data_IF_273931972078
#
_entry.id   IF_273931972078
#
_cell.length_a   1.000
_cell.length_b   1.000
_cell.length_c   1.000
_cell.angle_alpha   90.00
_cell.angle_beta   90.00
_cell.angle_gamma   90.00
#
_symmetry.space_group_name_H-M   'P 1'
#
loop_
_entity.id
_entity.type
_entity.pdbx_description
1 polymer ?
#
# COMPACT_ATOMS: atom_id res chain seq x y z
N UNK A 1 9.82 11.04 28.08
CA UNK A 1 10.02 10.96 27.40
C UNK A 1 10.91 9.59 26.44
N UNK A 2 10.57 8.57 26.14
CA UNK A 2 11.14 7.61 25.37
C UNK A 2 11.04 8.55 23.98
N UNK A 3 12.47 8.96 23.54
CA UNK A 3 12.84 9.09 21.81
C UNK A 3 13.04 7.73 20.93
N UNK A 4 12.84 7.44 19.97
CA UNK A 4 13.81 6.54 19.40
C UNK A 4 13.82 7.22 18.09
N UNK A 5 14.91 6.18 17.15
CA UNK A 5 15.27 6.67 16.30
C UNK A 5 14.02 6.71 14.77
N UNK A 6 14.07 7.73 13.75
CA UNK A 6 12.83 7.24 12.97
C UNK A 6 14.09 6.09 12.06
N UNK A 7 13.12 5.23 11.87
CA UNK A 7 13.96 4.15 10.66
C UNK A 7 12.36 4.16 9.64
N UNK A 8 12.80 4.49 8.76
CA UNK A 8 13.89 4.41 7.88
C UNK A 8 14.95 6.20 8.03
N UNK A 9 16.13 6.19 7.96
CA UNK A 9 16.31 7.61 8.17
C UNK A 9 16.36 8.44 6.67
N UNK A 10 15.98 9.35 7.04
CA UNK A 10 15.78 10.64 5.85
C UNK A 10 16.76 10.42 5.07
N UNK A 11 18.32 10.46 5.08
CA UNK A 11 18.90 10.52 3.73
C UNK A 11 18.97 10.98 2.91
N UNK A 12 19.38 11.31 1.82
CA UNK A 12 19.63 12.15 0.76
C UNK A 12 18.30 12.13 0.08
N UNK A 13 17.32 13.83 -0.32
CA UNK A 13 16.31 13.74 -1.09
C UNK A 13 16.47 13.02 -2.37
N UNK A 14 17.51 12.78 -2.85
CA UNK A 14 17.25 11.85 -4.42
C UNK A 14 17.29 10.70 -4.37
N UNK A 15 17.85 10.13 -2.90
CA UNK A 15 17.43 8.57 -2.27
C UNK A 15 15.72 8.18 -2.17
N UNK A 16 14.97 9.00 -2.49
CA UNK A 16 13.49 9.04 -2.48
C UNK A 16 12.88 9.23 -3.50
N UNK A 17 13.62 9.41 -4.85
CA UNK A 17 13.39 9.26 -6.42
C UNK A 17 12.77 11.07 -6.72
N UNK A 18 13.13 11.77 -5.82
CA UNK A 18 13.00 13.19 -6.55
C UNK A 18 14.07 14.70 -5.81
N UNK A 19 14.23 15.52 -6.36
CA UNK A 19 15.15 16.62 -6.28
C UNK A 19 14.62 17.35 -5.55
N UNK A 20 13.10 17.46 -4.99
CA UNK A 20 12.48 18.47 -4.29
C UNK A 20 12.27 18.47 -2.38
N UNK A 21 12.44 17.29 -1.88
CA UNK A 21 11.96 16.62 -0.88
C UNK A 21 10.72 16.29 -0.75
N UNK A 22 9.49 16.39 -1.45
CA UNK A 22 8.25 15.64 -1.77
C UNK A 22 8.21 14.27 -1.38
N UNK A 23 8.81 13.66 -1.62
CA UNK A 23 8.57 11.97 -1.41
C UNK A 23 9.14 11.75 -0.15
N UNK A 24 10.85 12.11 0.32
CA UNK A 24 10.85 12.28 1.59
C UNK A 24 10.21 12.11 2.71
N UNK A 25 9.44 13.26 2.59
CA UNK A 25 8.73 13.83 3.62
C UNK A 25 7.03 13.25 3.53
N UNK A 26 6.92 12.74 2.72
CA UNK A 26 5.41 11.80 3.01
C UNK A 26 5.87 10.67 3.77
N UNK A 27 4.05 10.95 4.24
CA UNK A 27 4.11 9.72 5.77
C UNK A 27 2.65 9.28 5.44
N UNK A 28 2.16 8.08 5.90
CA UNK A 28 1.17 7.59 5.95
C UNK A 28 1.27 6.30 7.65
N UNK A 29 -0.32 6.56 7.79
CA UNK A 29 0.57 5.75 9.19
C UNK A 29 -1.43 5.28 9.18
N UNK A 30 -1.14 4.21 10.01
CA UNK A 30 -2.26 3.10 10.39
C UNK A 30 -1.32 2.25 11.72
N UNK A 31 -3.03 1.91 11.67
CA UNK A 31 -3.00 0.41 13.33
C UNK A 31 -3.50 -0.79 12.17
N UNK A 32 -2.47 -1.74 12.62
CA UNK A 32 -3.05 -2.70 12.29
C UNK A 32 -2.71 -4.17 12.96
N UNK A 33 -3.35 -5.21 13.46
CA UNK A 33 -3.21 -6.65 14.13
C UNK A 33 -2.77 -7.45 13.41
N UNK A 34 -1.32 -7.20 13.43
CA UNK A 34 -0.54 -8.15 12.16
C UNK A 34 -0.17 -9.56 13.04
N UNK A 35 -0.60 -9.32 14.32
CA UNK A 35 -0.03 -10.69 15.58
C UNK A 35 -1.65 -10.53 15.80
N UNK A 36 -2.23 -11.64 16.38
CA UNK A 36 -3.41 -11.83 17.01
C UNK A 36 -3.87 -11.46 18.11
N UNK A 37 -2.69 -10.56 18.90
CA UNK A 37 -3.00 -10.25 20.05
C UNK A 37 -2.41 -9.11 20.05
N UNK A 38 -2.04 -7.91 19.75
CA UNK A 38 -1.40 -6.48 19.66
C UNK A 38 -1.94 -5.79 18.72
N UNK A 39 -2.06 -4.23 18.76
CA UNK A 39 -2.42 -3.81 17.94
C UNK A 39 -0.42 -3.30 17.64
N UNK A 40 -0.87 -2.80 15.93
CA UNK A 40 0.94 -2.32 15.63
C UNK A 40 0.66 -1.01 15.32
N UNK A 41 1.48 -0.26 15.51
CA UNK A 41 1.39 1.11 14.50
C UNK A 41 2.53 0.78 13.26
N UNK A 42 1.57 0.95 12.35
CA UNK A 42 2.01 0.94 10.80
C UNK A 42 2.44 2.03 10.34
N UNK A 43 3.84 2.32 10.19
CA UNK A 43 4.25 3.79 9.42
C UNK A 43 4.99 3.84 8.10
N UNK A 44 4.34 4.25 7.28
CA UNK A 44 5.39 4.33 5.78
C UNK A 44 5.98 5.77 5.42
N UNK A 45 6.74 5.69 4.82
CA UNK A 45 7.64 6.81 4.58
C UNK A 45 7.69 6.94 3.00
N UNK A 46 7.40 8.09 2.13
CA UNK A 46 8.08 8.08 0.48
C UNK A 46 6.65 7.53 -0.19
N UNK A 47 6.66 7.61 -1.10
CA UNK A 47 6.05 7.43 -2.68
C UNK A 47 6.29 6.32 -3.55
N UNK A 48 7.16 6.42 -4.66
CA UNK A 48 7.54 5.73 -5.04
C UNK A 48 8.78 5.02 -4.67
N UNK A 49 9.64 5.36 -3.61
CA UNK A 49 10.58 4.49 -2.85
C UNK A 49 9.98 4.38 -1.17
N UNK A 50 9.00 3.60 -1.37
CA UNK A 50 8.49 3.51 -0.04
C UNK A 50 9.20 2.33 1.19
N UNK A 51 8.94 2.71 2.43
CA UNK A 51 9.45 1.63 3.31
C UNK A 51 8.88 1.86 4.40
N UNK A 52 7.85 0.73 4.75
CA UNK A 52 7.29 0.32 5.94
C UNK A 52 7.86 0.12 7.19
N UNK A 53 7.26 0.58 8.29
CA UNK A 53 7.88 0.14 9.44
C UNK A 53 6.89 -0.37 10.67
N UNK A 54 6.67 -1.41 10.56
CA UNK A 54 5.69 -2.05 11.69
C UNK A 54 6.29 -2.08 13.64
N UNK A 55 5.70 -1.63 14.01
CA UNK A 55 6.15 -1.59 15.76
C UNK A 55 6.35 -2.25 16.57
N UNK A 56 6.61 -3.30 16.29
CA UNK A 56 6.40 -4.30 17.16
C UNK A 56 7.11 -6.02 16.85
N UNK A 57 7.23 -5.99 15.38
CA UNK A 57 8.61 -6.83 14.43
C UNK A 57 9.14 -5.76 13.51
N UNK A 58 10.81 -6.01 13.49
CA UNK A 58 11.05 -5.81 12.18
C UNK A 58 11.21 -6.46 11.04
N UNK A 59 10.08 -5.60 10.50
CA UNK A 59 9.72 -6.17 9.21
C UNK A 59 10.92 -5.61 8.13
N UNK A 60 11.66 -6.38 7.20
CA UNK A 60 12.88 -5.91 6.74
C UNK A 60 12.34 -4.68 6.01
N UNK A 61 13.46 -3.76 5.73
CA UNK A 61 13.36 -2.77 4.50
C UNK A 61 12.82 -3.55 3.28
N UNK A 62 11.70 -3.45 2.95
CA UNK A 62 11.35 -3.90 1.70
C UNK A 62 11.27 -2.56 0.78
N UNK A 63 11.65 -2.47 -0.15
CA UNK A 63 11.69 -1.43 -1.49
C UNK A 63 10.54 -1.40 -2.01
N UNK A 64 9.32 -1.46 -1.84
CA UNK A 64 8.35 -1.45 -3.14
C UNK A 64 8.53 -0.14 -4.10
N UNK A 65 9.12 -0.43 -5.26
CA UNK A 65 9.13 0.65 -5.92
C UNK A 65 8.00 1.06 -7.16
N UNK A 66 7.87 1.89 -6.97
CA UNK A 66 5.80 2.47 -7.93
C UNK A 66 4.59 1.98 -8.00
N UNK A 67 4.57 1.41 -6.34
CA UNK A 67 3.34 0.76 -6.50
C UNK A 67 2.68 1.34 -5.13
N UNK A 68 2.81 2.39 -4.50
CA UNK A 68 2.63 2.91 -3.63
C UNK A 68 1.34 3.45 -3.78
N UNK A 69 0.81 4.35 -2.90
CA UNK A 69 -0.05 5.34 -2.30
C UNK A 69 -0.04 6.40 -1.75
N UNK A 70 -0.97 7.62 -1.94
CA UNK A 70 -1.18 8.26 -0.88
C UNK A 70 -2.21 8.10 0.24
N UNK A 71 -2.24 6.68 0.08
CA UNK A 71 -3.36 5.79 1.40
C UNK A 71 -3.07 4.63 1.34
N UNK A 72 -2.95 4.39 2.72
CA UNK A 72 -2.88 3.09 3.34
C UNK A 72 -4.51 2.24 3.69
N UNK A 73 -4.66 0.92 3.52
CA UNK A 73 -5.61 0.64 4.05
C UNK A 73 -5.58 -0.92 4.43
N UNK A 74 -5.98 -1.13 6.23
CA UNK A 74 -5.66 -2.20 7.16
C UNK A 74 -6.95 -3.41 6.77
N UNK A 75 -6.80 -4.71 6.93
CA UNK A 75 -7.63 -5.41 7.01
C UNK A 75 -7.24 -6.79 6.83
N UNK A 76 -7.80 -7.91 7.36
CA UNK A 76 -7.77 -9.29 7.08
C UNK A 76 -7.84 -9.78 5.58
N UNK A 77 -7.44 -9.56 4.74
CA UNK A 77 -7.85 -9.56 3.25
C UNK A 77 -7.50 -11.37 3.12
N UNK A 78 -6.84 -12.26 3.54
CA UNK A 78 -6.94 -13.38 3.27
C UNK A 78 -7.56 -14.72 4.34
N UNK A 79 -7.68 -13.99 5.20
CA UNK A 79 -9.04 -14.50 6.01
C UNK A 79 -7.67 -15.42 7.17
N UNK A 80 -6.73 -14.93 7.88
CA UNK A 80 -6.12 -15.91 8.80
C UNK A 80 -5.99 -14.92 10.00
N UNK A 81 -7.21 -14.48 10.21
CA UNK A 81 -7.24 -13.70 11.61
C UNK A 81 -6.17 -12.40 11.85
N UNK A 82 -5.53 -12.51 10.68
CA UNK A 82 -4.53 -10.62 10.97
C UNK A 82 -4.78 -9.99 10.06
N UNK A 83 -3.89 -8.70 10.28
CA UNK A 83 -4.53 -8.10 8.98
C UNK A 83 -3.13 -7.43 8.46
N UNK A 84 -3.46 -7.69 6.99
CA UNK A 84 -2.58 -7.03 5.93
C UNK A 84 -2.55 -6.22 5.50
N UNK A 85 -1.72 -4.98 5.07
CA UNK A 85 -0.86 -3.87 5.04
C UNK A 85 -1.34 -3.37 3.11
N UNK A 86 -2.60 -3.11 2.81
CA UNK A 86 -2.70 -2.56 1.50
C UNK A 86 -2.58 -1.44 1.31
N UNK A 87 -1.51 -1.23 0.57
CA UNK A 87 -0.62 0.33 0.30
C UNK A 87 -0.86 0.19 -1.64
N UNK A 88 -2.47 0.43 -1.99
CA UNK A 88 -2.16 1.12 -3.58
C UNK A 88 -1.80 -0.08 -4.46
N UNK A 89 -1.04 -0.38 -5.13
CA UNK A 89 -1.27 -1.70 -6.35
C UNK A 89 -0.32 -2.96 -5.47
N UNK A 90 -0.44 -2.90 -4.25
CA UNK A 90 0.47 -3.78 -3.86
C UNK A 90 -0.58 -4.28 -2.42
N UNK A 91 -0.22 -5.38 -1.83
CA UNK A 91 -0.47 -5.56 -0.51
C UNK A 91 0.79 -6.33 0.28
N UNK A 92 1.18 -6.21 1.59
CA UNK A 92 1.70 -6.86 2.36
C UNK A 92 1.41 -7.69 3.24
N UNK A 93 1.41 -8.86 3.35
CA UNK A 93 1.11 -10.03 4.22
C UNK A 93 1.62 -9.50 5.96
N UNK A 94 0.75 -10.10 7.04
CA UNK A 94 1.37 -10.31 8.70
C UNK A 94 2.53 -10.36 8.72
N UNK A 95 3.43 -11.33 8.28
CA UNK A 95 4.40 -11.97 8.11
C UNK A 95 5.58 -10.99 7.39
N UNK A 96 5.27 -9.64 6.88
CA UNK A 96 6.21 -9.11 5.79
C UNK A 96 6.24 -9.45 4.72
N UNK A 97 6.19 -10.02 4.27
CA UNK A 97 5.83 -10.76 2.79
C UNK A 97 5.16 -10.12 1.59
N UNK A 98 5.15 -9.96 0.32
CA UNK A 98 4.48 -9.12 -0.35
C UNK A 98 3.23 -10.50 -0.61
N UNK A 99 1.97 -10.07 -0.45
CA UNK A 99 0.98 -10.70 -1.09
C UNK A 99 0.25 -10.52 -2.05
N UNK A 100 0.76 -9.33 -2.61
CA UNK A 100 0.79 -9.00 -4.24
C UNK A 100 1.05 -8.22 -4.89
N UNK A 101 1.35 -7.46 -5.91
CA UNK A 101 1.79 -6.38 -6.47
C UNK A 101 1.07 -6.73 -7.89
N UNK A 102 0.09 -5.79 -8.52
CA UNK A 102 -0.91 -6.30 -9.83
C UNK A 102 -0.04 -5.18 -10.56
N UNK A 103 0.91 -4.40 -10.77
CA UNK A 103 1.72 -4.34 -11.23
C UNK A 103 1.03 -2.82 -12.51
N UNK A 104 0.20 -2.15 -11.46
CA UNK A 104 -0.78 -0.30 -12.12
C UNK A 104 0.13 0.64 -12.04
N UNK A 105 1.06 0.39 -10.87
CA UNK A 105 1.98 1.45 -10.10
C UNK A 105 0.95 2.30 -9.42
N UNK A 106 1.86 3.59 -8.88
CA UNK A 106 1.42 4.51 -8.21
C UNK A 106 0.22 5.22 -8.35
N UNK A 107 -0.46 5.16 -7.56
CA UNK A 107 -2.13 5.63 -7.38
C UNK A 107 -2.40 6.80 -5.75
N UNK A 108 -3.39 7.05 -6.20
CA UNK A 108 -4.36 8.30 -4.93
C UNK A 108 -4.78 8.10 -4.48
N UNK A 109 -5.92 7.74 -4.75
CA UNK A 109 -7.38 7.25 -3.32
C UNK A 109 -7.17 5.78 -3.56
N UNK A 110 -7.70 5.29 -2.49
CA UNK A 110 -7.82 3.97 -2.25
C UNK A 110 -9.11 3.50 -1.04
N UNK A 111 -10.03 2.63 -1.85
CA UNK A 111 -11.19 2.03 -1.02
C UNK A 111 -10.61 0.87 -0.77
N UNK A 112 -10.98 -0.03 0.48
CA UNK A 112 -10.79 -1.53 0.69
C UNK A 112 -12.14 -1.93 1.46
N UNK A 113 -12.75 -2.49 1.50
CA UNK A 113 -14.37 -3.07 1.99
C UNK A 113 -15.01 -4.33 0.79
N UNK A 114 -15.58 -5.25 1.82
CA UNK A 114 -16.70 -5.87 0.83
C UNK A 114 -17.68 -4.91 -0.46
N UNK A 115 -17.13 -4.55 -1.52
CA UNK A 115 -17.40 -3.47 -2.54
C UNK A 115 -18.69 -4.94 -3.24
N UNK A 116 -18.47 -5.46 -3.86
CA UNK A 116 -19.15 -6.92 -4.52
C UNK A 116 -19.65 -7.99 -3.29
N UNK A 117 -21.20 -7.64 -2.65
CA UNK A 117 -21.54 -9.11 -1.70
C UNK A 117 -21.35 -10.15 -2.55
N UNK A 118 -21.64 -10.14 -3.81
CA UNK A 118 -21.74 -11.41 -4.17
C UNK A 118 -20.51 -12.32 -4.56
N UNK A 119 -18.89 -11.87 -4.14
CA UNK A 119 -17.68 -11.88 -4.00
C UNK A 119 -17.35 -12.50 -2.81
N UNK A 120 -16.75 -13.67 -2.41
CA UNK A 120 -16.35 -13.76 -1.22
C UNK A 120 -14.92 -12.75 -0.99
N UNK A 121 -14.92 -12.56 0.26
CA UNK A 121 -13.34 -11.44 0.74
C UNK A 121 -13.94 -10.05 0.60
N UNK A 122 -12.80 -8.99 0.49
CA UNK A 122 -12.96 -7.69 0.21
C UNK A 122 -12.05 -7.19 -1.17
N UNK A 123 -12.61 -5.86 -1.69
CA UNK A 123 -11.94 -5.63 -2.74
C UNK A 123 -11.13 -4.37 -2.49
N UNK A 124 -10.40 -3.86 -3.38
CA UNK A 124 -9.84 -2.73 -3.42
C UNK A 124 -9.99 -1.99 -4.65
N UNK A 125 -10.74 -0.71 -4.39
CA UNK A 125 -10.99 0.28 -5.47
C UNK A 125 -9.88 1.03 -5.29
N UNK A 126 -9.30 1.43 -6.66
CA UNK A 126 -8.15 2.62 -6.52
C UNK A 126 -8.28 3.59 -7.70
N UNK A 127 -7.66 4.38 -7.64
CA UNK A 127 -7.17 5.03 -8.99
C UNK A 127 -5.53 5.41 -9.31
N UNK A 128 -5.42 5.17 -10.26
CA UNK A 128 -3.95 5.08 -10.70
C UNK A 128 -3.13 6.05 -10.96
N UNK A 129 -1.81 6.58 -11.11
CA UNK A 129 -1.35 8.29 -11.12
C UNK A 129 -0.29 7.95 -12.34
N UNK A 130 -0.03 6.53 -12.92
CA UNK A 130 1.69 5.85 -13.77
C UNK A 130 0.93 5.49 -15.10
N UNK A 131 0.59 6.58 -15.76
CA UNK A 131 0.05 6.10 -16.99
C UNK A 131 0.89 5.28 -17.99
N UNK A 132 2.04 5.32 -17.55
CA UNK A 132 2.81 4.35 -18.41
C UNK A 132 2.68 3.07 -17.78
N UNK A 133 2.27 2.61 -16.92
CA UNK A 133 1.69 1.37 -16.02
C UNK A 133 0.39 0.66 -16.25
N UNK A 134 -0.58 1.53 -15.98
CA UNK A 134 -1.84 1.71 -15.98
C UNK A 134 -2.94 1.70 -17.29
N UNK A 135 -1.84 2.09 -18.30
CA UNK A 135 -2.45 2.43 -19.67
C UNK A 135 -3.26 3.10 -19.74
N UNK A 136 -4.55 2.76 -20.54
CA UNK A 136 -6.06 3.29 -20.03
C UNK A 136 -6.52 3.20 -18.86
N UNK A 137 -6.50 2.20 -17.91
CA UNK A 137 -7.19 1.76 -16.69
C UNK A 137 -6.91 2.60 -15.56
N UNK A 138 -6.97 4.08 -15.93
CA UNK A 138 -7.04 4.79 -14.87
C UNK A 138 -7.60 4.54 -12.96
N UNK A 139 -8.97 3.41 -13.19
CA UNK A 139 -9.70 3.22 -12.29
C UNK A 139 -9.60 1.71 -12.24
N UNK A 140 -9.64 0.78 -11.30
CA UNK A 140 -9.84 -0.32 -11.08
C UNK A 140 -10.84 -0.72 -9.62
N UNK A 141 -11.04 -1.90 -9.87
CA UNK A 141 -11.56 -2.82 -9.12
C UNK A 141 -10.65 -4.11 -8.68
N UNK A 142 -10.05 -4.58 -7.54
CA UNK A 142 -9.36 -5.63 -7.77
C UNK A 142 -9.67 -6.39 -6.22
N UNK A 143 -9.30 -7.63 -6.42
CA UNK A 143 -9.16 -8.52 -5.51
C UNK A 143 -8.18 -8.07 -4.16
N UNK A 144 -8.70 -8.17 -2.77
CA UNK A 144 -8.02 -7.93 -2.10
C UNK A 144 -6.63 -8.61 -1.32
N UNK A 145 -6.54 -10.04 -1.75
CA UNK A 145 -6.33 -10.84 -1.20
C UNK A 145 -5.03 -11.03 -2.37
N UNK A 146 -5.50 -11.37 -3.39
CA UNK A 146 -4.80 -11.48 -4.64
C UNK A 146 -4.25 -10.60 -5.74
N UNK A 147 -4.58 -9.41 -5.79
CA UNK A 147 -4.74 -7.91 -6.49
C UNK A 147 -4.73 -8.49 -7.93
N UNK A 148 -5.95 -9.35 -8.23
CA UNK A 148 -6.65 -9.76 -9.43
C UNK A 148 -7.56 -8.60 -9.96
N UNK A 149 -7.16 -8.10 -10.90
CA UNK A 149 -8.21 -7.00 -11.10
C UNK A 149 -9.14 -7.48 -12.11
N UNK A 150 -10.75 -6.93 -11.42
CA UNK A 150 -12.05 -7.51 -11.07
C UNK A 150 -12.78 -6.37 -12.41
N UNK A 151 -12.40 -5.43 -12.01
CA UNK A 151 -12.80 -4.23 -13.18
C UNK A 151 -12.26 -3.04 -13.12
N UNK A 152 -12.18 -2.50 -14.41
CA UNK A 152 -11.67 -0.65 -14.86
C UNK A 152 -12.56 -0.04 -15.46
N UNK A 153 -12.30 1.34 -14.87
CA UNK A 153 -13.02 2.34 -16.20
C UNK A 153 -11.97 2.60 -16.81
N UNK A 154 -12.61 2.74 -18.12
CA UNK A 154 -11.85 3.07 -19.05
C UNK A 154 -12.23 4.38 -19.33
N UNK A 155 -11.27 5.23 -19.50
CA UNK A 155 -11.52 6.51 -20.08
C UNK A 155 -11.73 6.66 -21.46
N UNK A 156 -13.30 6.70 -22.07
CA UNK A 156 -13.48 7.33 -23.03
C UNK A 156 -12.72 8.45 -23.59
N UNK A 157 -11.72 8.70 -24.55
CA UNK A 157 -11.04 9.90 -25.46
C UNK A 157 -12.42 10.32 -26.13
N UNK A 158 -12.86 11.71 -25.18
CA UNK A 158 -13.87 12.29 -26.04
C UNK A 158 -12.93 13.14 -27.66
#
# INVERSE_FOLDING_TARGET
>A
MATVDFVPVRSTVASWSDNYGNHVNCFVAAVAYVDDRRSSLIMERGYYTQHLIVHHQQLEKRKYVGQGNHQMSIGDVDEDEKDEICNGASAIDDDGRSLYANGKGYGDALHMTDIDPDRPGQEVWQCYESTGLYGQTGLALHDGKTGQILWVYQQLEI
#
